data_IF_151375811376
#
_entry.id   IF_151375811376
#
_cell.length_a   1.000
_cell.length_b   1.000
_cell.length_c   1.000
_cell.angle_alpha   90.00
_cell.angle_beta   90.00
_cell.angle_gamma   90.00
#
_symmetry.space_group_name_H-M   'P 1'
#
loop_
_entity.id
_entity.type
_entity.pdbx_description
1 polymer ?
#
# COMPACT_ATOMS: atom_id res chain seq x y z
N UNK A 1 4.58 17.66 7.32
CA UNK A 1 4.70 16.61 6.27
C UNK A 1 5.61 15.51 6.40
N UNK A 2 7.12 15.60 7.20
CA UNK A 2 8.04 14.40 7.38
C UNK A 2 6.85 13.30 8.25
N UNK A 3 6.72 13.86 9.24
CA UNK A 3 6.09 12.58 10.20
C UNK A 3 4.38 12.04 9.36
N UNK A 4 4.12 12.70 8.44
CA UNK A 4 2.89 12.68 7.65
C UNK A 4 2.97 11.11 6.64
N UNK A 5 4.02 11.46 6.05
CA UNK A 5 4.59 10.06 5.03
C UNK A 5 4.89 9.15 6.02
N UNK A 6 5.75 9.29 7.42
CA UNK A 6 6.08 7.97 8.20
C UNK A 6 4.50 7.56 8.82
N UNK A 7 3.84 7.84 9.17
CA UNK A 7 2.25 7.52 10.10
C UNK A 7 2.17 6.80 8.52
N UNK A 8 1.65 7.29 7.69
CA UNK A 8 0.91 6.23 6.11
C UNK A 8 2.28 5.34 6.21
N UNK A 9 3.25 5.85 5.90
CA UNK A 9 3.96 4.10 5.69
C UNK A 9 4.10 2.86 7.06
N UNK A 10 3.91 3.14 8.18
CA UNK A 10 3.39 2.99 8.91
C UNK A 10 2.33 1.70 9.28
N UNK A 11 0.84 2.68 8.55
CA UNK A 11 -0.40 2.23 8.89
C UNK A 11 -0.50 1.23 7.21
N UNK A 12 0.19 1.30 6.28
CA UNK A 12 0.18 1.31 5.04
C UNK A 12 1.01 -0.37 5.41
N UNK A 13 1.75 -0.94 5.81
CA UNK A 13 2.81 -1.79 6.60
C UNK A 13 1.80 -2.78 7.18
N UNK A 14 0.71 -2.07 8.42
CA UNK A 14 0.32 -2.75 9.22
C UNK A 14 -1.06 -3.56 8.35
N UNK A 15 -1.46 -2.68 7.19
CA UNK A 15 -2.38 -3.42 6.46
C UNK A 15 -1.83 -4.75 5.39
N UNK A 16 -1.02 -4.44 4.86
CA UNK A 16 -0.29 -5.64 4.60
C UNK A 16 -0.05 -6.77 5.35
N UNK A 17 0.32 -6.41 6.50
CA UNK A 17 0.62 -7.40 7.38
C UNK A 17 -0.89 -8.28 7.69
N UNK A 18 -1.76 -7.14 7.65
CA UNK A 18 -3.83 -8.12 8.23
C UNK A 18 -4.03 -8.44 6.90
N UNK A 19 -3.68 -8.14 5.66
CA UNK A 19 -4.10 -8.82 4.39
C UNK A 19 -3.72 -9.66 4.22
N UNK A 20 -2.20 -10.14 4.34
CA UNK A 20 -1.68 -11.56 4.59
C UNK A 20 -2.25 -12.76 5.63
N UNK A 21 -2.24 -12.14 6.78
CA UNK A 21 -2.91 -12.99 7.87
C UNK A 21 -4.31 -13.47 8.15
N UNK A 22 -5.33 -12.50 7.55
CA UNK A 22 -6.69 -12.50 7.94
C UNK A 22 -7.06 -12.72 6.51
N UNK A 23 -8.37 -12.98 6.21
CA UNK A 23 -9.48 -13.26 4.92
C UNK A 23 -9.14 -12.20 4.37
N UNK A 24 -8.45 -12.50 3.24
CA UNK A 24 -7.68 -11.89 2.08
C UNK A 24 -9.30 -10.55 1.81
N UNK A 25 -10.55 -11.73 1.32
CA UNK A 25 -11.77 -10.91 0.80
C UNK A 25 -12.08 -9.60 1.52
N UNK A 26 -11.74 -9.16 2.62
CA UNK A 26 -12.46 -8.16 3.21
C UNK A 26 -11.48 -7.12 3.07
N UNK A 27 -10.11 -7.49 3.04
CA UNK A 27 -9.65 -6.24 2.64
C UNK A 27 -8.61 -6.24 1.19
N UNK A 28 -9.67 -7.00 0.35
CA UNK A 28 -8.93 -6.86 -1.03
C UNK A 28 -10.09 -5.38 -1.37
N UNK A 29 -11.23 -5.46 -0.62
CA UNK A 29 -12.43 -4.23 -1.10
C UNK A 29 -11.38 -2.99 -0.85
N UNK A 30 -11.07 -2.86 0.34
CA UNK A 30 -9.69 -1.30 0.73
C UNK A 30 -8.79 -1.55 -0.13
N UNK A 31 -8.49 -2.25 -0.99
CA UNK A 31 -6.87 -2.10 -1.05
C UNK A 31 -7.12 -1.05 -2.49
N UNK A 32 -7.93 -0.47 -3.35
CA UNK A 32 -7.80 0.52 -3.88
C UNK A 32 -8.02 1.99 -3.16
N UNK A 33 -8.40 1.96 -2.12
CA UNK A 33 -8.00 3.32 -1.27
C UNK A 33 -6.87 3.25 -0.80
N UNK A 34 -6.14 2.09 0.12
CA UNK A 34 -4.86 2.14 0.05
C UNK A 34 -3.08 2.35 -0.91
N UNK A 35 -4.12 1.71 -2.19
CA UNK A 35 -2.86 2.57 -3.65
C UNK A 35 -3.23 4.13 -3.47
N UNK A 36 -4.43 4.29 -3.91
CA UNK A 36 -4.31 5.84 -3.70
C UNK A 36 -3.84 7.03 -2.66
N UNK A 37 -4.21 6.32 -1.51
CA UNK A 37 -2.81 6.61 -0.57
C UNK A 37 -1.42 6.59 -0.33
N UNK A 38 -0.99 5.53 -0.55
CA UNK A 38 0.55 5.43 -1.22
C UNK A 38 0.84 6.28 -2.36
N UNK A 39 -0.25 6.26 -3.51
CA UNK A 39 -0.04 7.34 -4.66
C UNK A 39 0.86 9.11 -3.91
N UNK A 40 -0.20 9.36 -3.37
CA UNK A 40 -0.42 10.95 -2.59
C UNK A 40 0.70 10.13 -1.56
N UNK A 41 1.51 9.83 -1.05
CA UNK A 41 2.26 9.66 0.01
C UNK A 41 3.42 9.98 -0.97
N UNK A 42 3.91 9.11 -2.27
CA UNK A 42 4.80 9.33 -3.10
C UNK A 42 5.19 10.88 -3.85
N UNK A 43 3.71 11.16 -3.94
CA UNK A 43 4.15 12.63 -3.81
C UNK A 43 4.53 13.32 -3.10
N UNK A 44 3.59 13.20 -1.76
CA UNK A 44 4.60 14.12 -0.67
C UNK A 44 6.15 14.02 -0.19
N UNK A 45 6.57 12.90 -0.73
CA UNK A 45 7.60 12.46 -0.64
C UNK A 45 8.43 12.77 -1.66
N UNK A 46 7.99 13.02 -2.93
CA UNK A 46 8.93 13.61 -4.00
C UNK A 46 8.90 15.19 -3.45
N UNK A 47 8.10 15.85 -3.05
CA UNK A 47 8.03 17.42 -2.77
C UNK A 47 8.66 17.90 -1.80
N UNK A 48 8.37 16.71 -0.51
CA UNK A 48 8.65 17.70 0.79
C UNK A 48 10.15 16.81 1.40
N UNK A 49 10.26 15.60 0.91
CA UNK A 49 11.04 14.19 1.65
C UNK A 49 12.11 14.12 0.81
N UNK A 50 13.25 14.22 0.50
CA UNK A 50 14.42 14.15 -0.22
C UNK A 50 14.84 12.51 0.18
N UNK A 51 14.52 11.74 0.95
CA UNK A 51 14.93 10.81 1.96
C UNK A 51 14.76 9.34 0.63
N UNK A 52 15.62 9.14 -0.15
CA UNK A 52 15.48 8.10 -1.11
C UNK A 52 14.67 6.55 -0.51
N UNK A 53 14.98 6.37 0.69
CA UNK A 53 14.41 5.17 1.76
C UNK A 53 13.20 5.30 1.99
N UNK A 54 12.62 6.31 2.07
CA UNK A 54 11.13 6.46 2.02
C UNK A 54 10.32 5.82 0.59
N UNK A 55 11.50 6.43 -0.26
CA UNK A 55 10.64 6.17 -1.79
C UNK A 55 10.57 5.00 -2.15
N UNK A 56 11.80 4.12 -1.52
CA UNK A 56 11.79 2.46 -2.04
C UNK A 56 11.01 2.00 -1.43
N UNK A 57 10.77 2.14 0.01
CA UNK A 57 9.78 1.62 1.12
C UNK A 57 8.19 1.99 0.44
N UNK A 58 7.79 3.04 0.15
CA UNK A 58 6.64 3.23 -0.39
C UNK A 58 5.91 2.61 -1.83
N UNK A 59 7.39 2.70 -2.87
CA UNK A 59 7.06 2.07 -3.71
C UNK A 59 6.90 0.19 -3.61
N UNK A 60 7.53 -0.42 -2.81
CA UNK A 60 7.50 -1.28 -2.58
C UNK A 60 6.35 -2.16 -2.16
N UNK A 61 5.37 -1.28 -1.05
CA UNK A 61 4.48 -1.41 -0.22
C UNK A 61 3.58 -1.35 -1.50
N UNK A 62 3.70 -0.11 -2.31
CA UNK A 62 2.84 -0.43 -3.83
C UNK A 62 2.45 -1.51 -4.45
N UNK A 63 3.86 -2.15 -5.02
CA UNK A 63 4.38 -2.56 -5.64
C UNK A 63 3.39 -4.37 -4.89
N UNK A 64 3.40 -4.56 -3.79
CA UNK A 64 2.84 -5.86 -3.29
C UNK A 64 1.49 -5.70 -2.70
N UNK A 65 1.22 -4.21 -3.20
CA UNK A 65 -0.69 -4.38 -3.09
C UNK A 65 -1.17 -4.26 -4.45
N UNK A 66 -0.82 -4.04 -5.85
CA UNK A 66 -0.74 -4.20 -6.62
C UNK A 66 -1.12 -5.82 -7.27
N UNK A 67 0.20 -6.56 -6.50
CA UNK A 67 0.19 -7.44 -6.96
C UNK A 67 -0.68 -8.39 -5.88
N UNK A 68 -1.44 -8.11 -4.58
CA UNK A 68 -2.35 -8.97 -3.86
C UNK A 68 -3.58 -8.84 -4.76
N UNK A 69 -3.89 -7.69 -5.33
CA UNK A 69 -5.14 -6.97 -5.65
C UNK A 69 -4.98 -7.72 -7.61
N UNK A 70 -4.00 -8.00 -8.21
CA UNK A 70 -4.39 -9.04 -9.11
C UNK A 70 -4.60 -10.31 -8.80
N UNK A 71 -3.88 -10.78 -7.53
CA UNK A 71 -4.11 -12.21 -7.58
C UNK A 71 -5.36 -12.40 -6.99
N UNK A 72 -6.10 -11.53 -6.32
CA UNK A 72 -7.55 -11.61 -6.15
C UNK A 72 -8.35 -11.21 -7.13
N UNK A 73 -8.25 -10.64 -8.00
CA UNK A 73 -8.91 -10.62 -9.21
C UNK A 73 -8.94 -12.24 -9.65
N UNK A 74 -7.79 -12.73 -10.15
CA UNK A 74 -7.78 -13.96 -10.73
C UNK A 74 -8.27 -14.45 -10.21
N UNK A 75 -8.56 -14.92 -8.62
CA UNK A 75 -8.69 -16.05 -7.81
C UNK A 75 -10.46 -16.18 -7.71
N UNK A 76 -11.10 -14.77 -7.75
CA UNK A 76 -12.69 -14.11 -7.88
C UNK A 76 -13.10 -14.96 -9.20
N UNK A 77 -12.13 -14.60 -10.66
CA UNK A 77 -12.72 -15.11 -11.59
C UNK A 77 -13.15 -16.69 -11.95
N UNK A 78 -12.32 -17.55 -10.98
CA UNK A 78 -12.40 -19.19 -11.27
C UNK A 78 -14.07 -19.29 -10.21
N UNK A 79 -14.83 -18.25 -9.42
CA UNK A 79 -15.90 -18.80 -8.90
C UNK A 79 -16.96 -18.13 -9.35
#
# INVERSE_FOLDING_TARGET
>A
MKKLTVIVLIISLIYVILSIYFQSDFFLEFTPVMLFILILNFYIIHQHNKKVIFYIINSLILLILIYFLWIGIALRQDW
#
